data_IF_061803225643
#
_entry.id   IF_061803225643
#
_cell.length_a   1.000
_cell.length_b   1.000
_cell.length_c   1.000
_cell.angle_alpha   90.00
_cell.angle_beta   90.00
_cell.angle_gamma   90.00
#
_symmetry.space_group_name_H-M   'P 1'
#
loop_
_entity.id
_entity.type
_entity.pdbx_description
1 polymer ?
#
# COMPACT_ATOMS: atom_id res chain seq x y z
N UNK A 1 -19.13 6.51 6.44
CA UNK A 1 -19.44 7.16 4.60
C UNK A 1 -20.71 5.89 4.10
N UNK A 2 -21.97 6.23 4.43
CA UNK A 2 -22.63 5.41 3.46
C UNK A 2 -22.73 5.36 1.63
N UNK A 3 -21.59 5.03 1.12
CA UNK A 3 -21.61 5.06 -0.25
C UNK A 3 -22.13 3.65 -0.94
N UNK A 4 -23.27 4.01 -1.94
CA UNK A 4 -23.67 2.82 -3.09
C UNK A 4 -22.68 1.74 -3.78
N UNK A 5 -21.72 3.16 -4.15
CA UNK A 5 -20.01 2.60 -5.69
C UNK A 5 -19.17 2.82 -4.58
N UNK A 6 -18.19 1.58 -4.66
CA UNK A 6 -16.79 2.23 -3.83
C UNK A 6 -15.86 2.96 -4.79
N UNK A 7 -15.38 4.18 -4.14
CA UNK A 7 -14.41 4.68 -4.68
C UNK A 7 -13.42 4.70 -5.30
N UNK A 8 -12.41 5.56 -5.80
CA UNK A 8 -10.93 5.39 -6.20
C UNK A 8 -9.99 4.36 -4.56
N UNK A 9 -9.26 3.60 -4.28
CA UNK A 9 -8.79 3.14 -3.00
C UNK A 9 -7.42 4.64 -2.67
N UNK A 10 -6.89 5.31 -3.89
CA UNK A 10 -5.95 5.69 -3.97
C UNK A 10 -6.69 6.92 -5.01
N UNK A 11 -6.68 8.18 -4.35
CA UNK A 11 -6.61 9.61 -5.14
C UNK A 11 -5.34 10.20 -4.47
N UNK A 12 -4.38 11.05 -5.53
CA UNK A 12 -3.07 11.56 -4.89
C UNK A 12 -3.34 12.54 -6.06
N UNK A 13 -2.74 14.35 -6.11
CA UNK A 13 -2.94 15.34 -6.30
C UNK A 13 -1.93 15.80 -6.11
N UNK A 14 -1.08 16.18 -6.94
CA UNK A 14 0.41 16.97 -6.73
C UNK A 14 0.05 18.02 -8.24
N UNK A 15 1.24 19.53 -7.70
CA UNK A 15 0.99 20.28 -8.80
C UNK A 15 0.89 20.00 -10.23
N UNK A 16 1.92 19.16 -10.67
CA UNK A 16 1.65 19.00 -12.25
C UNK A 16 0.59 17.42 -12.67
N UNK A 17 -0.03 17.18 -11.79
CA UNK A 17 -0.62 15.38 -12.00
C UNK A 17 -1.53 15.01 -11.23
N UNK A 18 -2.27 13.78 -11.29
CA UNK A 18 -2.66 12.87 -10.59
C UNK A 18 -2.39 11.34 -10.88
N UNK A 19 -2.65 10.94 -10.00
CA UNK A 19 -2.36 9.39 -9.82
C UNK A 19 -3.44 8.83 -9.10
N UNK A 20 -4.97 7.86 -10.17
CA UNK A 20 -6.23 7.41 -9.72
C UNK A 20 -5.87 6.20 -9.49
N UNK A 21 -6.14 4.94 -8.42
CA UNK A 21 -5.67 3.45 -8.59
C UNK A 21 -7.22 3.11 -7.50
N UNK A 22 -8.48 1.91 -8.52
CA UNK A 22 -8.92 1.53 -8.09
C UNK A 22 -8.48 0.31 -7.51
N UNK A 23 -9.37 -0.97 -6.96
CA UNK A 23 -9.19 -2.16 -6.54
C UNK A 23 -8.40 -2.38 -4.96
N UNK A 24 -7.76 -3.45 -4.86
CA UNK A 24 -7.05 -3.81 -3.51
C UNK A 24 -6.43 -4.98 -4.40
N UNK A 25 -4.98 -5.28 -3.13
CA UNK A 25 -4.20 -6.68 -3.93
C UNK A 25 -4.55 -7.60 -3.64
N UNK A 26 -3.90 -8.49 -4.64
CA UNK A 26 -4.61 -9.66 -4.74
C UNK A 26 -5.01 -10.61 -4.25
N UNK A 27 -3.40 -10.63 -3.68
CA UNK A 27 -2.62 -11.51 -2.37
C UNK A 27 -3.89 -11.61 -1.32
N UNK A 28 -4.04 -10.83 -1.02
CA UNK A 28 -5.38 -11.46 0.27
C UNK A 28 -5.84 -12.56 -0.25
N UNK A 29 -7.01 -12.15 -1.47
CA UNK A 29 -8.21 -12.64 -1.70
C UNK A 29 -6.99 -14.08 -2.78
N UNK A 30 -6.30 -14.37 -3.10
CA UNK A 30 -5.72 -15.25 -3.05
C UNK A 30 -5.38 -16.47 -2.10
N UNK A 31 -4.94 -15.63 -1.39
CA UNK A 31 -4.41 -16.63 -0.12
C UNK A 31 -5.67 -17.55 0.35
N UNK A 32 -6.69 -16.55 0.32
CA UNK A 32 -8.11 -17.15 1.20
C UNK A 32 -8.81 -18.43 0.43
N UNK A 33 -8.56 -18.47 -0.96
CA UNK A 33 -9.12 -19.69 -1.69
C UNK A 33 -7.80 -21.32 -1.26
N UNK A 34 -6.93 -20.61 -0.22
CA UNK A 34 -5.86 -21.62 0.20
C UNK A 34 -4.69 -21.67 -1.22
N UNK A 35 -4.74 -21.49 -1.81
CA UNK A 35 -3.23 -20.69 -3.39
C UNK A 35 -2.13 -20.46 -2.00
N UNK A 36 -1.03 -20.93 -2.31
CA UNK A 36 -0.40 -20.84 -1.00
C UNK A 36 0.72 -19.91 -2.35
N UNK A 37 1.90 -18.47 -1.72
CA UNK A 37 2.66 -18.22 -2.75
C UNK A 37 3.66 -19.39 -3.14
N UNK A 38 4.47 -19.04 -4.38
CA UNK A 38 4.93 -19.70 -5.16
C UNK A 38 6.45 -19.93 -4.54
N UNK A 39 7.06 -21.24 -4.13
CA UNK A 39 8.27 -21.49 -3.57
C UNK A 39 9.22 -20.31 -5.15
N UNK A 40 10.41 -20.44 -4.36
CA UNK A 40 11.56 -19.28 -5.06
C UNK A 40 11.93 -20.06 -6.09
N UNK A 41 12.04 -21.70 -6.86
CA UNK A 41 12.06 -22.14 -7.82
C UNK A 41 10.87 -21.95 -9.02
N UNK A 42 9.62 -22.05 -8.20
CA UNK A 42 8.23 -21.72 -9.14
C UNK A 42 8.26 -20.16 -9.51
N UNK A 43 8.60 -19.42 -8.60
CA UNK A 43 8.16 -17.82 -9.25
C UNK A 43 9.67 -17.54 -9.60
N UNK A 44 10.78 -18.31 -10.25
CA UNK A 44 11.51 -18.17 -10.94
C UNK A 44 11.35 -18.49 -12.37
N UNK A 45 10.06 -19.15 -12.86
CA UNK A 45 9.95 -20.03 -14.05
C UNK A 45 8.32 -18.75 -14.33
N UNK A 46 7.75 -19.07 -13.08
CA UNK A 46 6.39 -18.14 -13.86
C UNK A 46 6.06 -17.04 -12.49
N UNK A 47 6.33 -15.46 -12.70
CA UNK A 47 6.12 -14.94 -11.48
C UNK A 47 4.75 -13.99 -11.91
N UNK A 48 3.63 -14.61 -11.87
CA UNK A 48 2.29 -14.07 -11.45
C UNK A 48 1.93 -13.69 -10.39
N UNK A 49 3.06 -14.03 -9.04
CA UNK A 49 2.30 -13.78 -7.56
C UNK A 49 2.24 -12.07 -7.57
N UNK A 50 0.65 -11.81 -6.59
CA UNK A 50 0.86 -10.24 -6.51
C UNK A 50 0.91 -9.47 -7.51
N UNK A 51 0.95 -9.88 -8.67
CA UNK A 51 0.38 -9.45 -9.98
C UNK A 51 -0.67 -9.02 -10.43
N UNK A 52 -0.95 -7.75 -9.99
CA UNK A 52 -2.44 -7.03 -10.56
C UNK A 52 -2.42 -7.21 -12.44
N UNK A 53 -3.60 -7.50 -12.39
CA UNK A 53 -4.32 -7.95 -13.85
C UNK A 53 -4.27 -6.29 -14.26
N UNK A 54 -3.88 -5.24 -15.89
CA UNK A 54 -4.15 -4.25 -16.46
C UNK A 54 -5.06 -3.40 -15.95
N UNK A 55 -6.17 -3.78 -16.03
CA UNK A 55 -7.23 -3.38 -16.19
C UNK A 55 -7.72 -2.55 -14.84
N UNK A 56 -7.00 -3.26 -13.44
CA UNK A 56 -6.77 -2.55 -12.01
C UNK A 56 -5.44 -1.50 -11.78
N UNK A 57 -4.29 -1.47 -13.13
CA UNK A 57 -3.86 -0.83 -12.54
C UNK A 57 -3.84 1.05 -12.36
N UNK A 58 -3.08 1.59 -11.47
CA UNK A 58 -3.16 2.71 -11.61
C UNK A 58 -3.71 3.91 -12.50
N UNK A 59 -4.08 4.69 -12.70
CA UNK A 59 -4.27 5.64 -13.50
C UNK A 59 -3.09 6.95 -13.57
N UNK A 60 -2.80 7.66 -14.18
CA UNK A 60 -1.25 8.63 -14.33
C UNK A 60 -1.60 9.81 -15.03
N UNK A 61 -2.04 10.59 -15.06
CA UNK A 61 -1.94 11.81 -15.82
C UNK A 61 -1.53 12.65 -14.74
N UNK A 62 0.04 13.33 -15.75
CA UNK A 62 1.07 14.35 -15.41
C UNK A 62 1.78 14.45 -16.41
N UNK A 63 2.34 15.75 -16.21
CA UNK A 63 3.21 16.42 -17.02
C UNK A 63 5.06 15.90 -16.51
N UNK A 64 5.45 15.51 -17.57
CA UNK A 64 6.48 14.37 -17.72
C UNK A 64 7.70 15.75 -17.19
N UNK A 65 9.02 14.85 -16.82
CA UNK A 65 10.02 15.86 -16.95
C UNK A 65 10.87 16.73 -17.93
N UNK A 66 10.10 16.57 -19.41
CA UNK A 66 10.34 16.96 -20.38
C UNK A 66 9.16 17.58 -21.09
N UNK A 67 8.38 18.21 -20.10
CA UNK A 67 7.21 18.65 -19.98
C UNK A 67 5.80 18.40 -21.38
N UNK A 68 6.30 17.15 -21.27
CA UNK A 68 5.04 16.32 -22.23
C UNK A 68 4.02 16.34 -20.79
N UNK A 69 2.89 16.56 -21.27
CA UNK A 69 1.61 15.92 -20.72
C UNK A 69 1.14 14.37 -21.54
N UNK A 70 0.98 13.37 -20.31
CA UNK A 70 1.25 12.00 -20.50
C UNK A 70 -0.73 11.74 -19.94
N UNK A 71 -1.21 11.03 -20.76
CA UNK A 71 -2.47 10.00 -19.83
C UNK A 71 -2.61 9.08 -20.00
N UNK A 72 -2.29 7.91 -19.01
CA UNK A 72 -2.12 6.49 -19.20
C UNK A 72 -2.25 5.41 -18.37
N UNK A 73 -2.17 4.12 -18.22
CA UNK A 73 -2.24 3.39 -17.21
C UNK A 73 -0.95 3.52 -16.81
N UNK A 74 -0.38 3.51 -15.42
CA UNK A 74 0.50 2.58 -14.64
C UNK A 74 0.54 1.95 -14.12
N UNK A 75 1.54 0.82 -14.45
CA UNK A 75 1.92 -0.47 -14.05
C UNK A 75 2.08 -0.61 -12.21
N UNK A 76 1.25 -1.76 -11.33
CA UNK A 76 1.15 -1.45 -10.75
C UNK A 76 2.51 -2.69 -10.27
N UNK A 77 3.24 -2.50 -9.46
CA UNK A 77 4.50 -2.94 -8.65
C UNK A 77 3.73 -4.45 -8.18
N UNK A 78 4.70 -5.83 -8.38
CA UNK A 78 4.19 -6.98 -7.84
C UNK A 78 3.64 -6.55 -6.39
N UNK A 79 2.85 -6.91 -5.77
CA UNK A 79 2.86 -7.58 -4.53
C UNK A 79 3.59 -8.86 -3.79
N UNK A 80 3.99 -8.19 -3.12
CA UNK A 80 5.07 -9.41 -1.80
C UNK A 80 5.12 -9.21 -0.68
N UNK A 81 4.06 -10.28 0.30
CA UNK A 81 3.78 -9.90 1.67
C UNK A 81 5.39 -10.97 2.28
N UNK A 82 6.40 -11.71 1.41
CA UNK A 82 7.31 -12.35 1.74
C UNK A 82 8.61 -11.30 2.59
N UNK A 83 8.62 -10.34 2.11
CA UNK A 83 9.42 -9.24 2.00
C UNK A 83 9.48 -8.86 3.54
N UNK A 84 8.32 -8.97 4.28
CA UNK A 84 7.53 -8.54 5.46
C UNK A 84 9.31 -9.94 6.48
N UNK A 85 8.67 -11.21 5.98
CA UNK A 85 9.32 -12.07 6.42
C UNK A 85 11.26 -12.21 6.33
N UNK A 86 11.32 -11.96 5.00
CA UNK A 86 12.82 -11.58 4.97
C UNK A 86 13.37 -10.22 5.37
N UNK A 87 12.51 -9.58 6.11
CA UNK A 87 13.41 -8.57 7.01
C UNK A 87 13.43 -8.38 8.47
N UNK A 88 12.46 -9.38 8.27
CA UNK A 88 12.39 -9.77 9.62
C UNK A 88 13.56 -11.37 9.69
N UNK A 89 13.93 -12.16 8.93
CA UNK A 89 15.12 -13.08 9.07
C UNK A 89 15.80 -12.09 9.35
N UNK A 90 16.70 -11.31 8.15
CA UNK A 90 17.59 -9.98 8.27
C UNK A 90 17.57 -9.59 9.89
N UNK A 91 17.27 -8.95 10.24
CA UNK A 91 17.01 -8.76 11.80
C UNK A 91 17.37 -9.49 12.47
N UNK A 92 17.13 -10.64 12.82
CA UNK A 92 17.01 -11.61 14.06
C UNK A 92 18.40 -11.92 13.61
N UNK A 93 18.61 -12.93 12.21
CA UNK A 93 20.28 -13.36 11.89
C UNK A 93 21.02 -12.86 11.60
N UNK A 94 21.02 -11.77 10.79
CA UNK A 94 22.14 -10.92 10.56
C UNK A 94 22.44 -9.23 11.60
N UNK A 95 21.70 -9.38 12.18
CA UNK A 95 21.49 -7.85 13.29
C UNK A 95 21.16 -6.93 13.07
N UNK A 96 20.43 -6.75 11.57
CA UNK A 96 19.90 -5.54 10.95
C UNK A 96 19.11 -4.90 11.38
N UNK A 97 19.04 -3.44 11.50
CA UNK A 97 17.59 -2.62 11.92
C UNK A 97 16.87 -3.03 11.21
N UNK A 98 15.21 -3.41 11.90
CA UNK A 98 14.37 -3.05 11.24
C UNK A 98 13.64 -1.91 10.68
N UNK A 99 13.08 -2.31 9.39
CA UNK A 99 12.70 -1.71 8.65
C UNK A 99 11.02 -1.17 9.33
N UNK A 100 10.54 -2.23 9.51
CA UNK A 100 9.05 -1.64 10.12
C UNK A 100 9.21 -1.99 12.12
N UNK A 101 9.10 -0.95 12.60
CA UNK A 101 10.19 -0.87 14.47
C UNK A 101 8.29 -1.08 15.13
N UNK A 102 9.03 -1.18 16.28
CA UNK A 102 7.65 -0.72 17.29
C UNK A 102 6.77 0.46 17.41
N UNK A 103 7.75 1.15 17.05
CA UNK A 103 7.01 2.54 16.79
C UNK A 103 6.39 3.19 16.00
N UNK A 104 6.60 2.01 14.72
CA UNK A 104 5.62 3.05 14.06
C UNK A 104 3.92 2.26 14.37
N UNK A 105 4.04 1.03 15.04
CA UNK A 105 2.41 0.65 15.41
C UNK A 105 1.86 1.32 16.52
N UNK A 106 2.68 1.59 17.27
CA UNK A 106 2.33 2.32 18.45
C UNK A 106 1.70 3.67 17.97
N UNK A 107 2.63 4.36 16.53
CA UNK A 107 1.93 5.46 16.50
C UNK A 107 0.43 5.61 15.24
N UNK A 108 0.20 4.14 14.61
CA UNK A 108 -0.63 4.02 14.16
C UNK A 108 -1.90 3.94 15.37
N UNK A 109 -1.63 3.25 16.44
CA UNK A 109 -2.33 3.43 17.44
C UNK A 109 -3.33 4.69 17.81
N UNK A 110 -1.77 5.33 18.01
CA UNK A 110 -2.22 6.69 19.15
C UNK A 110 -3.01 7.42 18.26
N UNK A 111 -2.50 7.62 16.41
CA UNK A 111 -3.57 8.06 15.55
C UNK A 111 -4.86 7.54 15.59
N UNK A 112 -5.01 6.50 15.67
CA UNK A 112 -6.31 5.64 16.06
C UNK A 112 -7.43 6.67 17.04
N UNK A 113 -6.73 6.16 18.24
CA UNK A 113 -7.45 6.88 19.28
C UNK A 113 -7.65 8.49 19.47
N UNK A 114 -6.72 9.12 18.88
CA UNK A 114 -7.16 10.58 18.66
C UNK A 114 -8.42 11.02 17.30
N UNK A 115 -8.01 9.74 16.24
CA UNK A 115 -9.58 10.25 15.58
C UNK A 115 -10.90 9.86 16.47
N UNK A 116 -10.88 9.02 17.28
CA UNK A 116 -11.96 8.34 17.91
C UNK A 116 -12.41 9.78 19.21
N UNK A 117 -11.50 10.05 19.65
CA UNK A 117 -11.09 11.49 20.55
C UNK A 117 -11.77 12.48 20.07
N UNK A 118 -11.59 12.83 18.81
CA UNK A 118 -11.81 13.91 17.74
C UNK A 118 -12.75 14.17 17.81
N UNK A 119 -13.89 12.67 16.84
CA UNK A 119 -15.14 12.33 16.58
C UNK A 119 -16.14 12.39 17.68
N UNK A 120 -16.02 12.06 19.23
CA UNK A 120 -16.26 12.55 20.46
C UNK A 120 -16.13 14.34 20.46
N UNK A 121 -15.09 15.02 20.56
CA UNK A 121 -14.93 16.09 20.83
C UNK A 121 -16.10 16.90 20.10
N UNK A 122 -15.66 16.49 18.89
CA UNK A 122 -16.18 17.28 17.31
C UNK A 122 -15.21 18.83 17.27
N UNK A 123 -13.84 18.14 17.83
CA UNK A 123 -13.09 19.61 17.02
C UNK A 123 -12.11 18.70 16.88
N UNK A 124 -11.11 19.76 15.78
CA UNK A 124 -9.38 18.84 15.85
C UNK A 124 -8.46 18.67 16.84
N UNK A 125 -7.99 17.92 17.10
CA UNK A 125 -6.66 17.29 18.04
C UNK A 125 -5.53 17.60 17.57
N UNK A 126 -4.35 17.83 17.94
CA UNK A 126 -3.19 18.37 17.64
C UNK A 126 -2.60 16.75 17.82
N UNK A 127 -1.76 16.28 16.23
CA UNK A 127 -1.13 15.12 16.22
C UNK A 127 0.20 15.09 16.82
N UNK A 128 0.35 15.79 17.87
CA UNK A 128 1.32 15.79 18.66
C UNK A 128 1.50 14.28 19.49
N UNK A 129 3.08 14.13 20.06
CA UNK A 129 3.53 12.53 20.80
C UNK A 129 3.33 11.26 19.53
N UNK A 130 3.60 11.55 18.72
CA UNK A 130 4.14 10.12 17.64
C UNK A 130 5.42 9.73 18.28
N UNK A 131 6.22 8.77 18.40
CA UNK A 131 7.29 8.60 18.41
C UNK A 131 8.54 8.35 17.49
#
# INVERSE_FOLDING_TARGET
>A
MLIREMGPRYVLHCLKGSFIKYGEDVQAGVLQTGTMPPTVDEQLKENSWGKEPIEDYGFLHTETNDGRIIKEKFETLTGNYGLFYEQLYAAIVHGKELEIRPEDGYNVIRIIELGLQSSQEKRTLQCNQLL
#
